data_IF_420552762602
#
_entry.id   IF_420552762602
#
_cell.length_a   1.000
_cell.length_b   1.000
_cell.length_c   1.000
_cell.angle_alpha   90.00
_cell.angle_beta   90.00
_cell.angle_gamma   90.00
#
_symmetry.space_group_name_H-M   'P 1'
#
loop_
_entity.id
_entity.type
_entity.pdbx_description
1 polymer ?
#
# COMPACT_ATOMS: atom_id res chain seq x y z
N UNK A 1 -9.62 9.81 -6.22
CA UNK A 1 -8.49 10.54 -6.94
C UNK A 1 -7.66 9.50 -7.88
N UNK A 2 -7.13 9.91 -9.33
CA UNK A 2 -6.59 9.47 -9.98
C UNK A 2 -5.13 8.51 -9.85
N UNK A 3 -4.48 9.10 -8.27
CA UNK A 3 -3.36 9.18 -7.35
C UNK A 3 -4.01 7.17 -6.64
N UNK A 4 -5.33 7.38 -6.20
CA UNK A 4 -5.97 6.55 -5.40
C UNK A 4 -6.23 5.56 -6.29
N UNK A 5 -6.66 5.57 -7.37
CA UNK A 5 -7.13 4.79 -8.20
C UNK A 5 -5.73 3.68 -8.79
N UNK A 6 -5.01 4.52 -9.29
CA UNK A 6 -3.79 3.84 -9.24
C UNK A 6 -3.40 3.05 -8.28
N UNK A 7 -3.35 3.59 -7.23
CA UNK A 7 -2.55 2.76 -5.77
C UNK A 7 -3.75 1.54 -5.49
N UNK A 8 -4.50 1.80 -5.52
CA UNK A 8 -5.49 0.96 -5.05
C UNK A 8 -5.25 -0.37 -6.32
N UNK A 9 -5.48 -0.41 -7.30
CA UNK A 9 -5.06 -1.51 -8.38
C UNK A 9 -3.89 -1.68 -7.97
N UNK A 10 -2.55 -1.43 -7.91
CA UNK A 10 -1.20 -1.56 -7.63
C UNK A 10 -1.75 -2.58 -6.33
N UNK A 11 -2.19 -2.31 -5.61
CA UNK A 11 -2.60 -3.25 -4.34
C UNK A 11 -3.34 -4.57 -4.12
N UNK A 12 -3.77 -4.77 -5.12
CA UNK A 12 -4.55 -5.67 -5.58
C UNK A 12 -3.76 -6.60 -6.20
N UNK A 13 -2.93 -5.95 -7.68
CA UNK A 13 -2.36 -6.55 -8.06
C UNK A 13 -1.01 -7.21 -7.60
N UNK A 14 -0.85 -6.51 -6.58
CA UNK A 14 0.56 -7.21 -5.56
C UNK A 14 -0.13 -8.59 -4.96
N UNK A 15 -1.44 -8.71 -4.42
CA UNK A 15 -2.15 -10.23 -3.74
C UNK A 15 -2.31 -11.05 -4.62
N UNK A 16 -2.48 -10.99 -6.47
CA UNK A 16 -3.38 -11.97 -7.21
C UNK A 16 -4.44 -11.64 -7.26
N UNK A 17 -5.19 -10.03 -6.46
CA UNK A 17 -6.80 -10.41 -6.38
C UNK A 17 -6.82 -11.52 -5.00
N UNK A 18 -6.02 -11.72 -4.11
CA UNK A 18 -5.87 -12.02 -3.04
C UNK A 18 -6.41 -11.17 -1.61
N UNK A 19 -7.68 -11.38 -0.56
CA UNK A 19 -7.65 -10.60 0.33
C UNK A 19 -6.45 -11.13 1.67
N UNK A 20 -5.56 -10.08 1.34
CA UNK A 20 -4.35 -10.24 2.78
C UNK A 20 -5.06 -10.80 3.96
N UNK A 21 -5.89 -10.88 4.48
CA UNK A 21 -6.43 -11.12 5.84
C UNK A 21 -7.18 -12.68 5.66
N UNK A 22 -7.48 -12.81 5.02
CA UNK A 22 -8.78 -14.15 4.49
C UNK A 22 -8.15 -15.53 3.77
N UNK A 23 -7.45 -14.65 2.48
CA UNK A 23 -6.98 -15.49 1.61
C UNK A 23 -7.89 -15.66 0.61
N UNK A 24 -9.13 -15.29 0.78
CA UNK A 24 -9.67 -15.47 -0.61
C UNK A 24 -9.70 -14.77 -2.08
N UNK A 25 -9.73 -15.07 -3.43
CA UNK A 25 -9.89 -14.75 -4.44
C UNK A 25 -10.94 -13.83 -5.02
N UNK A 26 -11.15 -12.42 -5.54
CA UNK A 26 -11.56 -12.21 -5.89
C UNK A 26 -11.87 -11.63 -7.79
N UNK A 27 -11.01 -12.01 -8.56
CA UNK A 27 -11.24 -12.15 -9.53
C UNK A 27 -11.44 -11.19 -10.25
N UNK A 28 -11.11 -9.94 -10.07
CA UNK A 28 -11.02 -8.48 -10.51
C UNK A 28 -12.04 -8.11 -10.18
N UNK A 29 -13.33 -8.30 -9.13
CA UNK A 29 -14.17 -7.62 -8.12
C UNK A 29 -13.56 -6.66 -8.08
N UNK A 30 -13.05 -5.72 -8.12
CA UNK A 30 -13.07 -4.25 -7.49
C UNK A 30 -13.79 -3.90 -6.19
N UNK A 31 -15.05 -4.08 -6.87
CA UNK A 31 -15.73 -3.89 -5.56
C UNK A 31 -15.93 -4.49 -4.33
N UNK A 32 -15.66 -5.51 -4.33
CA UNK A 32 -15.43 -6.71 -3.60
C UNK A 32 -13.90 -6.76 -2.79
N UNK A 33 -12.98 -6.30 -3.27
CA UNK A 33 -11.21 -6.40 -2.69
C UNK A 33 -10.87 -4.90 -2.50
N UNK A 34 -11.03 -4.38 -1.58
CA UNK A 34 -10.60 -2.84 -1.19
C UNK A 34 -9.12 -2.84 -0.83
N UNK A 35 -8.99 -1.86 -1.20
CA UNK A 35 -7.41 -1.17 -0.82
C UNK A 35 -7.72 -0.21 0.49
N UNK A 36 -7.45 -1.22 1.90
CA UNK A 36 -6.94 -0.73 2.90
C UNK A 36 -6.26 -0.09 3.43
N UNK A 37 -6.08 1.37 4.09
CA UNK A 37 -5.07 1.92 4.63
C UNK A 37 -4.83 1.32 6.38
N UNK A 38 -3.63 1.00 6.50
CA UNK A 38 -3.04 0.71 8.00
C UNK A 38 -3.05 2.21 8.94
N UNK A 39 -2.79 3.24 8.43
CA UNK A 39 -2.46 4.52 8.42
C UNK A 39 -3.15 5.31 7.49
N UNK A 40 -4.42 5.99 8.10
CA UNK A 40 -5.32 6.89 7.48
C UNK A 40 -4.99 7.56 6.50
N UNK A 41 -5.43 8.22 5.22
CA UNK A 41 -5.04 8.35 3.89
C UNK A 41 -4.91 10.41 4.28
N UNK A 42 -5.42 10.49 5.25
CA UNK A 42 -4.79 11.94 5.14
C UNK A 42 -3.47 12.11 5.98
N UNK A 43 -2.70 11.16 6.49
CA UNK A 43 -0.99 11.26 6.81
C UNK A 43 -0.83 10.99 5.16
N UNK A 44 -0.11 12.23 4.50
CA UNK A 44 0.47 11.96 3.26
C UNK A 44 2.19 11.48 2.83
N UNK A 45 2.23 10.87 3.98
CA UNK A 45 3.57 10.22 3.92
C UNK A 45 3.67 9.03 4.15
N UNK A 46 2.52 8.25 4.04
CA UNK A 46 2.23 7.14 4.44
C UNK A 46 1.05 6.50 3.23
N UNK A 47 -0.13 7.47 2.52
CA UNK A 47 -0.83 7.55 1.68
C UNK A 47 -0.67 6.54 0.62
N UNK A 48 0.37 6.64 -0.18
CA UNK A 48 1.27 5.54 -1.35
C UNK A 48 2.13 4.97 -0.92
N UNK A 49 2.30 4.21 0.47
CA UNK A 49 3.63 3.62 1.05
C UNK A 49 3.06 2.30 0.66
N UNK A 50 3.67 1.19 0.22
CA UNK A 50 3.68 -0.41 -0.15
C UNK A 50 3.26 -0.74 0.99
N UNK A 51 4.16 -0.71 2.45
CA UNK A 51 3.38 -0.86 3.87
C UNK A 51 2.61 -0.75 4.38
N UNK A 52 1.97 0.60 4.34
CA UNK A 52 0.82 0.86 4.68
C UNK A 52 -0.83 0.19 4.04
N UNK A 53 -0.68 -0.28 2.95
CA UNK A 53 -1.59 -0.62 2.13
C UNK A 53 -1.72 -2.04 2.41
N UNK A 54 -3.39 -2.57 2.15
CA UNK A 54 -3.50 -3.88 2.34
C UNK A 54 -4.63 -4.11 1.18
N UNK A 55 -4.58 -5.14 0.12
CA UNK A 55 -5.98 -5.97 -0.31
C UNK A 55 -6.65 -6.61 0.88
N UNK A 56 -8.48 -5.89 1.20
CA UNK A 56 -8.97 -7.02 2.04
C UNK A 56 -10.61 -6.77 1.45
N UNK A 57 -11.27 -7.90 1.64
CA UNK A 57 -12.23 -8.05 1.12
C UNK A 57 -13.29 -7.52 2.19
N UNK A 58 -15.00 -6.91 1.68
CA UNK A 58 -15.38 -6.61 2.30
C UNK A 58 -15.48 -6.61 4.21
N UNK A 59 -15.98 -7.62 4.40
CA UNK A 59 -15.64 -8.26 5.90
C UNK A 59 -14.49 -8.40 6.58
N UNK A 60 -13.79 -8.81 6.17
CA UNK A 60 -11.90 -8.16 6.57
C UNK A 60 -11.81 -6.95 6.68
N UNK A 61 -12.13 -5.66 5.45
CA UNK A 61 -11.70 -4.68 5.29
C UNK A 61 -12.60 -4.12 6.95
N UNK A 62 -13.86 -4.13 7.03
CA UNK A 62 -14.89 -4.05 8.38
C UNK A 62 -14.56 -4.58 9.67
N UNK A 63 -13.99 -5.89 9.78
CA UNK A 63 -13.46 -6.17 10.86
C UNK A 63 -12.11 -5.65 11.75
N UNK A 64 -11.65 -5.53 10.29
CA UNK A 64 -10.04 -4.67 10.87
C UNK A 64 -9.91 -3.74 11.80
N UNK A 65 -10.79 -2.62 10.79
CA UNK A 65 -11.37 -0.73 10.50
C UNK A 65 -11.83 -1.02 12.38
N UNK A 66 -12.60 -1.93 12.42
CA UNK A 66 -13.19 -2.04 14.34
C UNK A 66 -12.53 -2.14 15.40
N UNK A 67 -11.65 -2.89 14.73
CA UNK A 67 -10.31 -3.71 15.93
C UNK A 67 -8.69 -3.20 15.39
N UNK A 68 -8.28 -1.82 15.65
CA UNK A 68 -6.66 -1.63 15.95
C UNK A 68 -5.80 -2.50 16.23
N UNK A 69 -6.55 -3.47 17.34
CA UNK A 69 -5.46 -4.02 17.68
C UNK A 69 -5.38 -5.03 16.66
N UNK A 70 -6.00 -5.74 16.14
CA UNK A 70 -6.09 -6.89 15.44
C UNK A 70 -5.50 -6.77 13.92
N UNK A 71 -6.11 -5.44 13.94
CA UNK A 71 -5.47 -4.64 12.61
C UNK A 71 -3.74 -4.70 12.69
N UNK A 72 -3.40 -4.43 13.91
CA UNK A 72 -1.80 -3.69 14.02
C UNK A 72 -0.70 -5.14 13.51
N UNK A 73 -1.55 -6.66 14.68
CA UNK A 73 -1.28 -8.00 14.68
C UNK A 73 -1.05 -8.49 13.36
N UNK A 74 -2.70 -8.22 12.65
CA UNK A 74 -2.21 -8.75 11.45
C UNK A 74 -0.58 -8.35 10.27
N UNK A 75 -1.21 -6.43 10.05
CA UNK A 75 -0.04 -5.79 9.72
C UNK A 75 1.23 -6.38 9.81
N UNK A 76 1.40 -6.81 11.18
CA UNK A 76 3.06 -7.21 11.40
C UNK A 76 3.25 -8.51 11.00
N UNK A 77 2.61 -9.34 10.67
CA UNK A 77 2.19 -10.79 9.86
C UNK A 77 2.81 -10.36 8.18
N UNK A 78 2.18 -9.39 8.30
CA UNK A 78 2.42 -9.36 6.61
C UNK A 78 3.83 -8.77 6.20
N UNK A 79 4.22 -7.79 6.84
CA UNK A 79 4.89 -6.77 6.56
C UNK A 79 6.44 -7.11 7.51
N UNK A 80 6.01 -7.18 8.90
CA UNK A 80 6.99 -7.48 9.92
C UNK A 80 7.04 -6.11 11.33
N UNK A 81 7.53 -6.55 12.31
CA UNK A 81 6.75 -5.69 13.23
C UNK A 81 8.08 -4.38 13.00
N UNK A 82 9.41 -4.39 12.99
CA UNK A 82 9.51 -2.86 12.63
C UNK A 82 9.40 -2.34 11.20
N UNK A 83 9.07 -2.78 10.37
CA UNK A 83 8.35 -2.18 9.20
C UNK A 83 7.11 -1.41 9.48
N UNK A 84 6.64 -2.21 10.71
CA UNK A 84 4.79 -1.45 10.54
C UNK A 84 4.90 -0.30 11.99
N UNK A 85 6.26 -0.52 12.70
CA UNK A 85 6.55 0.49 13.56
C UNK A 85 7.19 1.56 12.85
N UNK A 86 7.79 1.32 12.12
CA UNK A 86 8.58 2.32 11.07
C UNK A 86 7.36 3.33 10.07
N UNK A 87 6.56 2.46 9.62
CA UNK A 87 5.28 3.13 8.72
C UNK A 87 4.60 3.95 9.72
N UNK A 88 4.15 3.74 11.25
CA UNK A 88 3.17 4.39 12.37
C UNK A 88 4.06 5.67 12.75
N UNK A 89 5.28 5.15 12.79
CA UNK A 89 6.25 6.85 12.87
C UNK A 89 6.38 7.87 11.66
N UNK A 90 6.32 7.09 10.39
CA UNK A 90 6.47 7.71 9.34
C UNK A 90 5.06 8.65 9.30
N UNK A 91 3.87 8.25 9.57
CA UNK A 91 2.89 8.78 9.07
C UNK A 91 2.64 10.22 9.93
N UNK A 92 3.67 10.06 11.01
CA UNK A 92 3.20 11.44 11.72
C UNK A 92 4.19 12.66 11.26
N UNK A 93 5.07 12.23 10.07
CA UNK A 93 5.49 13.25 9.72
C UNK A 93 5.14 14.21 8.30
N UNK A 94 4.92 15.69 8.74
CA UNK A 94 4.12 16.53 7.49
C UNK A 94 5.33 16.25 6.42
N UNK A 95 4.67 15.78 5.13
CA UNK A 95 5.46 15.92 4.37
C UNK A 95 4.16 16.37 3.02
N UNK A 96 4.87 17.75 2.48
CA UNK A 96 4.03 18.25 1.52
C UNK A 96 4.98 17.89 0.14
N UNK A 97 4.17 17.37 -0.81
CA UNK A 97 4.81 17.13 -2.21
C UNK A 97 4.96 18.36 -2.89
N UNK A 98 6.02 18.72 -3.94
CA UNK A 98 6.01 19.57 -5.25
C UNK A 98 5.25 19.15 -6.01
N UNK A 99 4.64 20.11 -6.80
CA UNK A 99 3.72 19.30 -8.35
C UNK A 99 5.09 18.41 -9.13
N UNK A 100 6.13 18.62 -9.10
CA UNK A 100 6.86 17.90 -10.35
C UNK A 100 7.23 16.46 -9.20
N UNK A 101 7.06 15.96 -8.06
CA UNK A 101 7.53 14.79 -7.42
C UNK A 101 5.65 14.21 -7.12
N UNK A 102 4.73 14.88 -6.93
CA UNK A 102 3.19 14.29 -7.47
C UNK A 102 3.02 13.55 -8.75
N UNK A 103 3.92 14.39 -9.74
CA UNK A 103 3.87 13.70 -11.70
C UNK A 103 4.72 12.91 -11.58
N UNK A 104 6.04 12.51 -10.96
CA UNK A 104 6.93 11.28 -11.16
C UNK A 104 6.43 9.76 -10.41
N UNK A 105 5.57 10.45 -8.97
CA UNK A 105 4.79 9.37 -8.50
C UNK A 105 3.84 8.68 -9.22
N UNK A 106 2.83 9.75 -9.74
CA UNK A 106 2.12 9.25 -10.44
C UNK A 106 2.62 8.29 -11.93
N UNK A 107 3.70 8.93 -12.65
CA UNK A 107 3.97 8.08 -13.97
C UNK A 107 5.04 6.92 -13.00
N UNK A 108 5.30 6.53 -11.94
CA UNK A 108 6.40 5.79 -11.24
C UNK A 108 4.82 4.57 -11.30
N UNK A 109 3.94 4.74 -9.94
CA UNK A 109 2.73 3.92 -9.65
C UNK A 109 2.20 3.58 -11.30
N UNK A 110 1.63 4.40 -12.76
CA UNK A 110 1.29 3.50 -13.68
C UNK A 110 2.79 2.75 -14.69
N UNK A 111 3.75 2.89 -14.49
CA UNK A 111 4.84 2.02 -14.58
C UNK A 111 4.64 0.73 -14.02
N UNK A 112 5.19 0.78 -12.79
CA UNK A 112 4.61 -0.46 -11.79
C UNK A 112 3.26 -1.47 -12.28
N UNK A 113 2.05 -0.24 -12.34
CA UNK A 113 0.80 -0.87 -12.71
C UNK A 113 0.71 -1.85 -13.71
N UNK A 114 1.79 -1.43 -15.04
CA UNK A 114 1.87 -2.16 -16.35
C UNK A 114 2.89 -2.73 -16.18
N UNK A 115 3.67 -3.10 -15.06
CA UNK A 115 4.87 -4.09 -15.12
C UNK A 115 3.85 -5.54 -14.42
N UNK A 116 3.34 -5.04 -13.21
CA UNK A 116 2.85 -6.24 -12.30
C UNK A 116 1.65 -6.92 -13.63
N UNK A 117 1.22 -5.98 -14.48
CA UNK A 117 0.20 -6.69 -15.14
C UNK A 117 0.35 -7.53 -16.44
N UNK A 118 1.99 -7.08 -16.94
CA UNK A 118 2.52 -8.27 -18.09
C UNK A 118 3.00 -9.27 -17.35
N UNK A 119 3.54 -8.89 -16.23
CA UNK A 119 4.00 -10.41 -15.28
C UNK A 119 2.95 -10.95 -14.53
N UNK A 120 1.37 -10.55 -14.60
CA UNK A 120 0.38 -11.10 -14.46
C UNK A 120 -0.37 -12.38 -16.38
N UNK A 121 -0.37 -11.30 -17.15
CA UNK A 121 -0.32 -11.67 -18.17
C UNK A 121 0.27 -13.20 -18.60
N UNK A 122 1.45 -13.15 -18.29
CA UNK A 122 2.50 -14.02 -18.41
C UNK A 122 2.33 -15.41 -17.95
N UNK A 123 1.67 -15.54 -16.80
CA UNK A 123 1.41 -16.41 -15.81
C UNK A 123 2.05 -16.44 -14.37
N UNK A 124 2.64 -15.44 -14.05
CA UNK A 124 2.85 -14.73 -13.15
C UNK A 124 1.94 -15.36 -11.66
N UNK A 125 1.89 -16.01 -10.96
CA UNK A 125 1.29 -16.53 -9.42
C UNK A 125 1.86 -16.15 -8.48
N UNK A 126 1.15 -15.90 -7.31
CA UNK A 126 1.62 -15.44 -5.66
C UNK A 126 1.57 -13.94 -5.61
N UNK A 127 2.36 -13.63 -4.76
CA UNK A 127 2.68 -12.22 -4.35
C UNK A 127 3.86 -11.36 -5.49
N UNK A 128 3.18 -10.02 -5.40
CA UNK A 128 4.10 -10.06 -7.10
C UNK A 128 4.42 -8.10 -5.90
N UNK A 129 6.04 -7.85 -5.62
CA UNK A 129 6.13 -6.21 -4.76
C UNK A 129 6.09 -5.24 -5.78
N UNK A 130 5.50 -4.45 -5.59
CA UNK A 130 5.71 -3.04 -6.56
C UNK A 130 6.64 -2.00 -5.78
N UNK A 131 7.21 -0.85 -6.03
CA UNK A 131 7.61 0.23 -5.26
C UNK A 131 7.13 1.70 -6.24
N UNK A 132 7.82 2.59 -5.31
CA UNK A 132 7.69 3.97 -5.54
C UNK A 132 8.63 4.35 -5.45
N UNK A 133 9.18 5.48 -5.92
CA UNK A 133 10.03 6.28 -6.09
C UNK A 133 10.70 6.20 -4.78
N UNK A 134 12.40 5.90 -4.92
CA UNK A 134 13.08 5.71 -3.56
C UNK A 134 13.28 7.41 -2.60
N UNK A 135 13.12 8.67 -3.40
CA UNK A 135 12.66 9.92 -2.67
C UNK A 135 11.35 9.64 -1.84
N UNK A 136 10.60 9.01 -2.31
CA UNK A 136 8.96 9.22 -1.54
C UNK A 136 9.49 7.66 -0.28
N UNK A 137 9.83 6.47 -1.00
CA UNK A 137 9.88 5.81 0.13
C UNK A 137 10.96 5.34 1.31
N UNK A 138 12.50 5.79 0.58
CA UNK A 138 13.11 5.42 1.40
C UNK A 138 14.32 7.02 2.01
N UNK A 139 13.81 8.10 1.06
CA UNK A 139 14.40 9.51 1.69
C UNK A 139 13.22 10.62 2.48
N UNK A 140 12.14 9.53 3.08
CA UNK A 140 10.90 10.60 3.86
C UNK A 140 11.38 9.44 4.71
N UNK A 141 12.33 8.59 4.75
CA UNK A 141 12.49 7.36 6.16
C UNK A 141 13.83 8.34 6.83
N UNK A 142 15.16 8.55 5.97
CA UNK A 142 16.23 9.07 6.27
C UNK A 142 15.52 10.54 6.63
N UNK A 143 15.02 11.35 6.57
CA UNK A 143 14.66 12.61 7.01
C UNK A 143 14.09 12.34 8.52
N UNK A 144 13.36 11.08 8.58
CA UNK A 144 12.89 10.63 9.91
C UNK A 144 13.66 10.16 10.68
N UNK A 145 14.83 9.49 10.78
CA UNK A 145 15.87 9.05 10.93
C UNK A 145 16.57 10.28 11.39
N UNK A 146 16.83 11.86 10.51
CA UNK A 146 17.40 12.58 10.74
C UNK A 146 17.12 13.98 12.02
N UNK A 147 15.44 13.22 11.83
CA UNK A 147 14.63 14.18 13.19
C UNK A 147 14.53 13.52 14.41
N UNK A 148 15.45 12.53 14.55
CA UNK A 148 15.51 11.59 15.51
C UNK A 148 16.24 12.17 16.42
#
# INVERSE_FOLDING_TARGET
DKFDDVFSQLVRERTNWECDYCGRAFHHEHAKLHCSHFKSRRHKSTRYHPYNAFAHCIGCHRKLEEDPYEFTAHAEIVYGEMTIERVARLACVPVRLKPWQMDELYQHMKSELKRLRELRAGGEVGRIEFTLPEWYQEGIMVHMGEAA
#
